data_IF_903576107937
#
_entry.id   IF_903576107937
#
_cell.length_a   1.000
_cell.length_b   1.000
_cell.length_c   1.000
_cell.angle_alpha   90.00
_cell.angle_beta   90.00
_cell.angle_gamma   90.00
#
_symmetry.space_group_name_H-M   'P 1'
#
loop_
_entity.id
_entity.type
_entity.pdbx_description
1 polymer ?
#
# COMPACT_ATOMS: atom_id res chain seq x y z
N UNK A 1 -2.57 -2.79 -16.76
CA UNK A 1 -2.56 -1.32 -16.80
C UNK A 1 -3.21 -1.13 -18.28
N UNK A 2 -4.29 0.12 -18.32
CA UNK A 2 -4.21 0.58 -19.79
C UNK A 2 -3.83 1.66 -19.63
N UNK A 3 -3.30 2.21 -20.68
CA UNK A 3 -2.62 3.70 -20.82
C UNK A 3 -4.32 5.14 -21.16
N UNK A 4 -4.21 5.92 -21.10
CA UNK A 4 -5.10 6.95 -20.45
C UNK A 4 -4.82 6.87 -22.22
N UNK A 5 -3.86 7.65 -22.88
CA UNK A 5 -3.69 8.03 -24.21
C UNK A 5 -3.17 6.85 -25.31
N UNK A 6 -2.81 6.15 -26.09
CA UNK A 6 -2.25 5.55 -27.27
C UNK A 6 -0.78 6.60 -27.31
N UNK A 7 0.22 5.92 -26.98
CA UNK A 7 1.82 6.41 -27.40
C UNK A 7 2.02 6.12 -28.96
N UNK A 8 2.33 6.56 -29.95
CA UNK A 8 2.81 6.56 -31.43
C UNK A 8 3.90 6.24 -31.11
N UNK A 9 4.74 5.30 -31.96
CA UNK A 9 6.33 4.34 -31.37
C UNK A 9 6.42 5.39 -32.89
N UNK A 10 6.78 6.27 -32.91
CA UNK A 10 7.20 7.54 -33.62
C UNK A 10 8.48 7.74 -33.24
N UNK A 11 10.06 8.25 -34.09
CA UNK A 11 10.93 8.95 -34.14
C UNK A 11 11.88 8.01 -33.31
N UNK A 12 13.02 8.91 -32.73
CA UNK A 12 13.97 8.13 -31.85
C UNK A 12 13.51 7.02 -30.95
N UNK A 13 14.00 6.63 -30.73
CA UNK A 13 13.41 5.06 -29.44
C UNK A 13 13.39 6.06 -28.05
N UNK A 14 14.37 6.72 -27.72
CA UNK A 14 14.43 7.46 -26.46
C UNK A 14 12.85 8.40 -26.35
N UNK A 15 12.72 8.45 -27.83
CA UNK A 15 11.47 10.17 -27.55
C UNK A 15 9.93 9.14 -27.31
N UNK A 16 9.71 7.82 -28.02
CA UNK A 16 8.81 7.32 -27.70
C UNK A 16 8.77 6.29 -26.17
N UNK A 17 9.78 6.02 -25.65
CA UNK A 17 9.96 5.56 -24.26
C UNK A 17 9.55 6.54 -23.45
N UNK A 18 10.40 8.01 -23.47
CA UNK A 18 9.44 8.24 -22.44
C UNK A 18 8.40 9.19 -22.38
N UNK A 19 7.65 8.95 -23.70
CA UNK A 19 6.14 9.39 -23.79
C UNK A 19 6.08 8.26 -23.20
N UNK A 20 6.31 7.23 -23.23
CA UNK A 20 4.86 5.56 -22.93
C UNK A 20 5.56 5.89 -21.23
N UNK A 21 6.74 5.91 -20.82
CA UNK A 21 6.34 6.18 -19.35
C UNK A 21 5.65 6.95 -18.90
N UNK A 22 6.17 8.50 -19.31
CA UNK A 22 4.93 9.42 -18.97
C UNK A 22 3.67 9.23 -18.93
N UNK A 23 2.63 8.36 -19.90
CA UNK A 23 1.66 7.86 -19.85
C UNK A 23 1.33 6.91 -19.11
N UNK A 24 2.48 5.68 -19.07
CA UNK A 24 2.06 4.91 -17.87
C UNK A 24 1.88 5.71 -16.32
N UNK A 25 3.01 7.05 -16.25
CA UNK A 25 2.62 7.23 -14.47
C UNK A 25 1.42 7.96 -14.78
N UNK A 26 1.17 8.62 -15.61
CA UNK A 26 -0.40 9.23 -16.04
C UNK A 26 -1.69 7.93 -15.40
N UNK A 27 -1.26 7.05 -16.28
CA UNK A 27 -2.41 5.62 -15.70
C UNK A 27 -2.95 5.69 -14.51
N UNK A 28 -1.17 4.97 -13.87
CA UNK A 28 -1.02 4.70 -12.72
C UNK A 28 -2.03 5.78 -11.52
N UNK A 29 -1.25 7.18 -11.78
CA UNK A 29 -1.95 8.41 -10.71
C UNK A 29 -3.24 8.36 -10.80
N UNK A 30 -3.46 8.05 -12.08
CA UNK A 30 -5.08 8.25 -12.19
C UNK A 30 -5.99 6.99 -11.49
N UNK A 31 -5.94 5.56 -11.86
CA UNK A 31 -6.14 4.57 -11.02
C UNK A 31 -5.57 4.01 -9.20
N UNK A 32 -4.97 4.93 -9.36
CA UNK A 32 -4.78 4.68 -8.03
C UNK A 32 -5.77 6.14 -7.37
N UNK A 33 -5.95 7.28 -8.00
CA UNK A 33 -6.81 8.26 -7.34
C UNK A 33 -8.63 7.54 -7.59
N UNK A 34 -8.88 6.96 -8.26
CA UNK A 34 -10.31 6.38 -8.51
C UNK A 34 -10.34 5.06 -7.58
N UNK A 35 -9.34 4.29 -7.04
CA UNK A 35 -9.25 2.89 -6.13
C UNK A 35 -9.33 3.33 -5.19
N UNK A 36 -8.37 4.42 -4.46
CA UNK A 36 -8.42 5.23 -2.94
C UNK A 36 -9.85 6.35 -2.86
N UNK A 37 -10.95 6.76 -3.71
CA UNK A 37 -12.41 6.72 -4.01
C UNK A 37 -13.50 6.00 -4.11
N UNK A 38 -12.79 4.70 -4.44
CA UNK A 38 -14.22 3.68 -4.61
C UNK A 38 -14.70 3.55 -3.26
N UNK A 39 -16.03 3.86 -2.44
CA UNK A 39 -16.71 3.14 -1.68
C UNK A 39 -17.25 2.04 -1.55
N UNK A 40 -16.94 0.96 -2.64
CA UNK A 40 -17.34 -0.42 -2.60
C UNK A 40 -15.97 -0.56 -3.48
N UNK A 41 -15.60 -1.88 -3.20
CA UNK A 41 -14.52 -2.83 -4.26
C UNK A 41 -15.68 -2.66 -5.55
N UNK A 42 -15.02 -2.15 -6.34
CA UNK A 42 -15.32 -1.54 -7.76
C UNK A 42 -14.60 -2.69 -8.65
N UNK A 43 -15.08 -3.57 -9.51
CA UNK A 43 -14.29 -3.98 -10.16
C UNK A 43 -13.38 -3.89 -11.19
N UNK A 44 -13.09 -2.78 -10.97
CA UNK A 44 -11.82 -2.03 -11.38
C UNK A 44 -10.94 -3.03 -11.79
N UNK A 45 -10.73 -2.79 -13.33
CA UNK A 45 -9.05 -3.64 -13.65
C UNK A 45 -7.93 -3.03 -12.92
N UNK A 46 -7.84 -2.55 -11.77
CA UNK A 46 -6.44 -1.99 -11.01
C UNK A 46 -5.28 -2.85 -11.19
N UNK A 47 -4.41 -2.21 -11.53
CA UNK A 47 -2.72 -3.39 -11.54
C UNK A 47 -2.91 -3.65 -10.12
N UNK A 48 -2.24 -4.49 -10.01
CA UNK A 48 -1.46 -4.95 -8.81
C UNK A 48 -1.07 -4.54 -7.81
N UNK A 49 0.03 -3.23 -7.82
CA UNK A 49 0.86 -2.53 -7.71
C UNK A 49 -0.15 -1.33 -6.91
N UNK A 50 -1.06 -0.71 -7.70
CA UNK A 50 -1.83 0.22 -7.29
C UNK A 50 -3.29 -0.63 -6.13
N UNK A 51 -3.17 -1.77 -6.52
CA UNK A 51 -4.56 -2.74 -5.51
C UNK A 51 -3.43 -2.70 -3.84
N UNK A 52 -2.22 -3.31 -4.55
CA UNK A 52 -1.86 -3.61 -3.13
C UNK A 52 -1.27 -2.28 -2.07
N UNK A 53 -0.82 -0.67 -3.12
CA UNK A 53 -0.67 0.69 -2.29
C UNK A 53 -2.17 0.79 -1.50
N UNK A 54 -2.84 0.78 -2.56
CA UNK A 54 -4.69 0.95 -1.68
C UNK A 54 -4.88 0.50 -0.43
N UNK A 55 -4.62 -1.26 -0.25
CA UNK A 55 -4.58 -2.09 0.50
C UNK A 55 -4.00 -2.05 1.90
N UNK A 56 -2.65 -1.30 1.64
CA UNK A 56 -1.61 -0.68 2.72
C UNK A 56 -1.69 0.89 3.02
N UNK A 57 -2.49 1.53 2.25
CA UNK A 57 -2.76 3.19 3.20
C UNK A 57 -4.07 2.57 3.79
N UNK A 58 -4.89 1.94 3.83
CA UNK A 58 -5.94 1.80 4.07
C UNK A 58 -5.75 1.21 5.51
N UNK A 59 -4.81 0.07 5.56
CA UNK A 59 -4.66 -0.90 6.82
C UNK A 59 -3.66 0.57 7.67
N UNK A 60 -2.88 1.25 7.34
CA UNK A 60 -2.13 2.13 8.09
C UNK A 60 -3.59 3.07 8.78
N UNK A 61 -4.65 3.24 7.99
CA UNK A 61 -5.37 4.29 8.12
C UNK A 61 -6.49 3.62 9.20
N UNK A 62 -6.93 2.42 9.38
CA UNK A 62 -7.66 1.68 10.13
C UNK A 62 -7.20 1.46 11.25
N UNK A 63 -5.96 1.34 11.16
CA UNK A 63 -5.15 1.08 12.68
C UNK A 63 -4.63 2.31 13.31
N UNK A 64 -4.21 3.10 12.50
CA UNK A 64 -4.12 4.75 13.07
C UNK A 64 -5.39 4.87 13.81
N UNK A 65 -7.01 4.87 13.26
CA UNK A 65 -8.00 4.86 14.16
C UNK A 65 -8.05 3.99 15.11
N UNK A 66 -7.86 3.16 15.15
CA UNK A 66 -8.11 2.03 16.51
C UNK A 66 -7.07 2.67 17.67
N UNK A 67 -6.13 2.81 17.27
CA UNK A 67 -5.12 3.90 18.17
C UNK A 67 -5.52 4.90 18.80
N UNK A 68 -5.97 5.61 18.00
CA UNK A 68 -6.86 7.06 18.55
C UNK A 68 -8.27 6.66 19.42
N UNK A 69 -9.03 5.99 18.80
CA UNK A 69 -10.13 5.18 19.80
C UNK A 69 -9.56 5.27 21.26
N UNK A 70 -8.64 4.03 21.04
CA UNK A 70 -8.04 3.93 22.31
C UNK A 70 -7.53 4.35 23.48
N UNK A 71 -6.57 5.42 22.93
CA UNK A 71 -5.95 6.54 23.24
C UNK A 71 -6.99 7.50 24.04
N UNK A 72 -8.03 7.94 23.13
CA UNK A 72 -9.03 9.20 23.30
C UNK A 72 -10.36 8.62 24.25
N UNK A 73 -10.80 7.65 24.14
CA UNK A 73 -11.86 7.12 24.47
C UNK A 73 -11.60 5.73 25.49
N UNK A 74 -10.79 5.37 25.86
CA UNK A 74 -10.09 4.04 26.08
C UNK A 74 -10.92 2.91 25.99
N UNK A 75 -11.15 2.69 24.69
CA UNK A 75 -11.78 1.78 23.82
C UNK A 75 -11.31 0.58 23.22
N UNK A 76 -11.11 -0.73 24.27
CA UNK A 76 -10.42 -1.86 23.61
C UNK A 76 -11.14 -2.43 21.89
N UNK A 77 -12.34 -2.23 22.07
CA UNK A 77 -13.13 -2.37 21.36
C UNK A 77 -13.06 -2.60 20.09
N UNK A 78 -12.40 -1.60 19.81
CA UNK A 78 -11.86 -1.56 18.48
C UNK A 78 -10.61 -1.84 17.65
N UNK A 79 -10.14 -2.74 18.32
CA UNK A 79 -8.89 -3.77 18.13
C UNK A 79 -9.72 -4.51 18.01
N UNK A 80 -10.70 -5.58 18.36
CA UNK A 80 -11.52 -6.87 17.54
C UNK A 80 -12.12 -6.70 16.88
N UNK A 81 -12.85 -5.43 16.47
CA UNK A 81 -13.59 -5.01 15.41
C UNK A 81 -12.59 -5.28 14.15
N UNK A 82 -11.41 -4.30 14.29
CA UNK A 82 -10.34 -4.22 13.50
C UNK A 82 -9.29 -6.23 12.97
N UNK A 83 -9.40 -6.83 14.29
CA UNK A 83 -9.08 -8.07 13.80
C UNK A 83 -10.16 -8.40 13.28
N UNK A 84 -11.15 -8.75 13.77
CA UNK A 84 -12.16 -9.59 12.92
C UNK A 84 -12.10 -9.16 11.58
N UNK A 85 -12.33 -7.83 11.42
CA UNK A 85 -12.48 -7.21 9.93
C UNK A 85 -11.26 -7.81 9.27
N UNK A 86 -10.19 -7.90 9.58
CA UNK A 86 -9.04 -7.99 8.96
C UNK A 86 -8.93 -9.52 8.77
N UNK A 87 -9.38 -10.44 9.62
CA UNK A 87 -9.67 -11.77 9.78
C UNK A 87 -10.28 -12.80 8.63
N UNK A 88 -11.32 -11.52 8.49
CA UNK A 88 -12.69 -11.85 7.57
C UNK A 88 -12.29 -11.82 6.43
N UNK A 89 -11.43 -10.66 5.70
CA UNK A 89 -10.78 -10.35 4.73
C UNK A 89 -9.98 -10.92 3.77
N UNK A 90 -8.75 -11.39 5.23
CA UNK A 90 -8.06 -12.73 4.66
C UNK A 90 -8.27 -14.02 4.13
N UNK A 91 -9.76 -14.30 5.11
CA UNK A 91 -10.37 -15.83 4.44
C UNK A 91 -10.86 -15.54 3.39
N UNK A 92 -11.44 -14.55 3.21
CA UNK A 92 -12.39 -14.28 1.62
C UNK A 92 -11.65 -13.93 0.53
N UNK A 93 -10.22 -13.56 0.21
CA UNK A 93 -9.04 -13.84 0.01
C UNK A 93 -8.54 -15.10 -0.56
N UNK A 94 -8.80 -16.36 0.28
CA UNK A 94 -7.84 -17.34 0.43
C UNK A 94 -9.56 -18.16 -0.08
N UNK A 95 -10.51 -18.18 -0.01
CA UNK A 95 -11.33 -18.28 -0.43
C UNK A 95 -11.57 -18.41 -2.34
N UNK A 96 -11.14 -17.26 -2.70
CA UNK A 96 -11.28 -16.68 -4.02
C UNK A 96 -9.89 -17.74 -4.69
N UNK A 97 -8.96 -18.25 -3.74
CA UNK A 97 -8.04 -19.16 -4.32
C UNK A 97 -8.08 -20.13 -4.73
N UNK A 98 -9.06 -20.32 -3.47
CA UNK A 98 -9.38 -22.08 -3.69
C UNK A 98 -10.80 -22.51 -4.37
N UNK A 99 -11.47 -21.77 -4.52
CA UNK A 99 -12.26 -21.72 -5.80
C UNK A 99 -12.27 -22.24 -7.05
N UNK A 100 -12.51 -23.59 -7.61
CA UNK A 100 -12.12 -24.13 -8.74
C UNK A 100 -12.78 -23.73 -9.90
N UNK A 101 -13.53 -23.16 -10.28
CA UNK A 101 -13.91 -21.85 -11.00
C UNK A 101 -13.47 -20.43 -11.02
N UNK A 102 -12.62 -20.21 -10.61
CA UNK A 102 -11.63 -19.33 -10.62
C UNK A 102 -10.35 -20.15 -10.86
N UNK A 103 -9.77 -20.99 -11.46
CA UNK A 103 -9.38 -21.64 -11.87
C UNK A 103 -8.64 -21.80 -13.52
N UNK A 104 -9.69 -22.31 -14.13
CA UNK A 104 -9.75 -22.31 -15.36
C UNK A 104 -9.80 -21.09 -16.48
N UNK A 105 -10.82 -20.34 -15.77
CA UNK A 105 -11.39 -18.56 -16.41
C UNK A 105 -10.49 -17.44 -15.99
N UNK A 106 -9.58 -17.42 -14.80
CA UNK A 106 -8.89 -16.51 -14.44
C UNK A 106 -7.70 -16.48 -15.62
N UNK A 107 -7.42 -15.52 -15.46
CA UNK A 107 -5.73 -15.21 -16.49
C UNK A 107 -4.87 -15.15 -15.15
N UNK A 108 -3.48 -15.72 -15.74
CA UNK A 108 -2.49 -16.26 -14.54
C UNK A 108 -1.63 -15.50 -14.31
N UNK A 109 -2.10 -13.93 -14.46
CA UNK A 109 -1.78 -12.43 -13.79
C UNK A 109 -2.88 -12.44 -12.92
N UNK A 110 -4.15 -12.41 -13.34
CA UNK A 110 -5.08 -12.31 -11.99
C UNK A 110 -5.20 -13.11 -10.85
N UNK A 111 -4.45 -14.26 -10.72
CA UNK A 111 -4.17 -15.24 -10.22
C UNK A 111 -2.79 -14.80 -9.21
N UNK A 112 -1.86 -14.52 -9.99
CA UNK A 112 -0.66 -14.17 -9.27
C UNK A 112 -0.97 -12.99 -8.07
N UNK A 113 -1.76 -11.86 -8.54
CA UNK A 113 -2.37 -10.02 -8.33
C UNK A 113 -3.02 -10.90 -6.96
N UNK A 114 -3.77 -11.98 -7.12
CA UNK A 114 -5.07 -12.55 -5.86
C UNK A 114 -3.70 -13.42 -4.96
N UNK A 115 -2.83 -14.09 -5.49
CA UNK A 115 -2.01 -14.45 -4.10
C UNK A 115 -0.99 -13.76 -3.50
N UNK A 116 -0.76 -12.18 -4.05
CA UNK A 116 0.10 -11.02 -3.67
C UNK A 116 -0.88 -10.38 -2.49
N UNK A 117 -2.19 -10.29 -3.18
CA UNK A 117 -2.67 -9.37 -2.25
C UNK A 117 -3.30 -10.30 -0.65
N UNK A 118 -3.35 -11.54 -1.02
CA UNK A 118 -3.73 -12.64 0.18
C UNK A 118 -2.46 -12.35 1.10
N UNK A 119 -0.69 -12.58 0.70
CA UNK A 119 0.11 -12.94 1.27
C UNK A 119 0.07 -11.10 2.45
N UNK A 120 -0.12 -10.22 1.56
CA UNK A 120 -0.56 -9.04 2.56
C UNK A 120 -1.67 -9.01 3.53
N UNK A 121 -2.70 -9.45 2.90
CA UNK A 121 -4.06 -9.74 4.01
C UNK A 121 -3.45 -10.57 5.37
N UNK A 122 -2.84 -11.65 4.79
CA UNK A 122 -2.32 -12.10 6.21
C UNK A 122 -0.93 -11.15 6.77
N UNK A 123 -0.18 -10.85 6.55
CA UNK A 123 0.31 -9.82 7.18
C UNK A 123 -0.13 -8.81 7.97
N UNK A 124 -1.04 -8.41 7.60
CA UNK A 124 -2.14 -7.27 8.26
C UNK A 124 -2.50 -7.69 9.30
N UNK A 125 -3.48 -8.96 9.49
CA UNK A 125 -3.95 -9.70 10.10
C UNK A 125 -2.90 -9.95 10.96
N UNK A 126 -1.51 -10.57 11.29
CA UNK A 126 -0.78 -11.04 12.22
C UNK A 126 -0.15 -9.74 12.94
N UNK A 127 0.09 -8.33 11.49
CA UNK A 127 0.39 -7.19 12.46
C UNK A 127 -0.80 -6.56 13.61
N UNK A 128 -2.25 -6.63 13.15
CA UNK A 128 -3.24 -6.46 13.86
C UNK A 128 -3.41 -7.10 15.33
N UNK A 129 -2.71 -8.65 15.02
CA UNK A 129 -3.18 -9.63 16.38
C UNK A 129 -1.89 -9.35 17.33
N UNK A 130 -0.78 -8.85 16.64
CA UNK A 130 0.55 -8.47 17.39
C UNK A 130 0.15 -7.27 17.95
N UNK A 131 -0.51 -5.84 17.01
CA UNK A 131 -0.86 -4.90 18.00
C UNK A 131 -1.72 -4.77 19.11
N UNK A 132 -3.06 -5.95 18.98
CA UNK A 132 -3.94 -5.77 19.92
C UNK A 132 -3.28 -6.24 21.45
N UNK A 133 -2.44 -7.40 21.27
CA UNK A 133 -1.87 -7.85 22.31
C UNK A 133 -1.01 -6.56 23.18
N UNK A 134 -0.50 -5.88 22.53
CA UNK A 134 0.09 -4.53 22.96
C UNK A 134 -0.61 -3.33 23.34
N UNK A 135 -2.14 -3.17 22.78
CA UNK A 135 -3.04 -2.30 22.70
C UNK A 135 -3.04 -1.91 24.12
N UNK A 136 -2.69 -1.90 25.32
CA UNK A 136 -3.08 -1.51 26.35
C UNK A 136 -1.69 -0.50 27.07
N UNK A 137 -0.90 -0.79 26.60
CA UNK A 137 0.37 -0.40 26.48
C UNK A 137 0.72 0.71 25.51
N UNK A 138 0.06 1.08 24.69
CA UNK A 138 0.08 1.79 23.52
C UNK A 138 0.21 3.27 24.18
N UNK A 139 0.76 4.11 24.61
CA UNK A 139 0.07 5.78 25.08
C UNK A 139 0.26 6.59 23.96
N UNK A 140 0.77 6.67 22.69
CA UNK A 140 0.54 7.66 21.95
C UNK A 140 1.18 6.61 20.54
N UNK A 141 0.73 7.84 19.33
CA UNK A 141 1.13 7.58 18.24
C UNK A 141 2.78 7.19 17.81
N UNK A 142 3.11 7.72 18.81
CA UNK A 142 4.65 7.43 19.12
C UNK A 142 5.37 6.35 19.17
N UNK A 143 5.00 5.50 19.71
CA UNK A 143 4.98 3.72 20.34
C UNK A 143 5.40 3.30 19.40
N UNK A 144 7.10 2.66 19.70
CA UNK A 144 7.55 1.88 19.03
C UNK A 144 7.13 0.55 18.55
N UNK A 145 6.08 -0.17 19.52
CA UNK A 145 5.63 -1.29 18.33
C UNK A 145 4.59 -0.92 16.98
N UNK A 146 4.07 0.32 16.68
CA UNK A 146 3.59 0.79 16.21
C UNK A 146 4.47 1.39 14.84
N UNK A 147 5.36 2.54 15.30
CA UNK A 147 6.91 3.46 15.08
C UNK A 147 7.54 2.54 13.71
N UNK A 148 7.99 1.51 14.42
CA UNK A 148 8.84 0.11 13.91
C UNK A 148 7.95 -0.59 12.34
N UNK A 149 6.88 -0.53 12.12
CA UNK A 149 6.06 -0.85 11.22
C UNK A 149 6.48 -0.08 9.86
N UNK A 150 6.42 -0.60 8.98
CA UNK A 150 6.26 0.32 7.96
C UNK A 150 4.52 0.20 7.15
N UNK A 151 4.26 1.84 7.48
CA UNK A 151 2.97 2.33 6.92
C UNK A 151 3.26 3.32 5.86
N UNK A 152 2.19 3.56 4.97
CA UNK A 152 1.76 3.54 3.56
C UNK A 152 0.91 4.71 3.86
N UNK A 153 1.07 5.99 3.77
CA UNK A 153 0.14 7.25 3.57
C UNK A 153 0.01 8.02 2.19
N UNK A 154 -1.57 7.96 1.91
CA UNK A 154 -1.61 8.77 0.84
C UNK A 154 -1.28 10.31 1.09
N UNK A 155 -0.84 11.37 -0.11
CA UNK A 155 -0.48 12.74 0.07
C UNK A 155 -1.93 13.26 -0.60
N UNK A 156 -2.52 14.38 0.02
CA UNK A 156 -3.92 14.66 -0.39
C UNK A 156 -3.08 16.24 -0.55
N UNK A 157 -3.29 16.23 -1.80
CA UNK A 157 -2.45 17.71 -2.35
C UNK A 157 -3.59 18.82 -2.22
N UNK A 158 -4.77 18.46 -1.87
CA UNK A 158 -5.59 20.07 -1.14
C UNK A 158 -5.11 20.78 0.22
N UNK A 159 -3.70 20.01 0.92
CA UNK A 159 -3.14 20.52 1.94
C UNK A 159 -1.85 21.27 1.42
N UNK A 160 -1.29 21.10 0.90
CA UNK A 160 -0.15 21.62 -0.17
C UNK A 160 -0.55 23.01 -0.82
N UNK A 161 -1.69 23.91 -1.09
CA UNK A 161 -1.75 24.91 -1.33
C UNK A 161 -1.35 26.40 -0.41
N UNK A 162 -0.56 26.34 0.78
CA UNK A 162 -0.27 26.93 1.82
C UNK A 162 0.95 26.95 1.90
N UNK A 163 1.94 26.52 1.69
CA UNK A 163 3.62 26.25 2.21
C UNK A 163 4.28 26.49 0.86
N UNK A 164 4.92 28.23 0.89
CA UNK A 164 5.19 29.26 -0.76
C UNK A 164 6.80 28.13 -1.04
N UNK A 165 6.64 27.29 -1.26
CA UNK A 165 7.85 25.71 -1.70
C UNK A 165 7.44 25.69 -3.32
N UNK A 166 7.50 25.79 -3.91
CA UNK A 166 7.86 25.80 -5.77
C UNK A 166 8.62 24.54 -5.50
N UNK A 167 8.42 23.42 -4.53
CA UNK A 167 8.53 22.13 -4.90
C UNK A 167 8.01 21.84 -6.34
N UNK A 168 8.83 21.09 -6.89
CA UNK A 168 8.41 20.90 -8.76
C UNK A 168 7.52 19.60 -8.35
N UNK A 169 6.40 19.51 -8.29
CA UNK A 169 5.66 18.36 -8.23
C UNK A 169 6.56 16.57 -9.14
N UNK A 170 7.23 16.48 -8.74
CA UNK A 170 8.33 15.62 -9.01
C UNK A 170 7.01 14.34 -9.88
N UNK A 171 7.32 14.59 -11.13
CA UNK A 171 6.51 13.77 -11.98
C UNK A 171 6.63 12.57 -11.86
N UNK A 172 7.50 12.09 -11.20
CA UNK A 172 7.89 10.32 -11.03
C UNK A 172 6.96 10.03 -9.80
N UNK A 173 6.78 10.59 -8.68
CA UNK A 173 6.21 9.76 -7.48
C UNK A 173 5.01 10.24 -7.83
N UNK A 174 3.92 8.69 -7.18
CA UNK A 174 2.61 8.89 -6.56
C UNK A 174 2.11 9.94 -5.65
N UNK A 175 1.11 10.01 -5.52
CA UNK A 175 0.85 10.81 -4.37
C UNK A 175 0.77 9.97 -3.13
N UNK A 176 1.81 9.17 -2.49
CA UNK A 176 1.87 8.72 -1.87
C UNK A 176 2.89 8.62 -1.21
N UNK A 177 3.59 8.17 0.25
CA UNK A 177 4.70 7.86 0.85
C UNK A 177 4.89 7.12 1.84
N UNK A 178 5.57 5.90 1.77
CA UNK A 178 5.72 4.91 2.66
C UNK A 178 6.92 5.87 4.08
N UNK A 179 6.57 5.12 5.41
CA UNK A 179 6.90 5.85 6.55
C UNK A 179 7.49 4.69 7.27
N UNK A 180 8.65 4.69 8.32
CA UNK A 180 9.18 3.54 9.16
C UNK A 180 9.80 4.46 9.73
N UNK A 181 9.37 4.45 11.36
CA UNK A 181 10.42 5.77 11.79
C UNK A 181 10.67 6.74 11.79
N UNK A 182 11.45 7.33 11.36
CA UNK A 182 11.66 8.89 10.82
C UNK A 182 12.38 8.61 9.42
N UNK A 183 12.12 7.92 8.62
CA UNK A 183 12.72 7.35 7.18
C UNK A 183 11.16 7.68 6.62
N UNK A 184 11.23 8.39 5.78
CA UNK A 184 10.25 8.85 4.52
C UNK A 184 10.49 9.01 3.67
N UNK A 185 10.05 8.19 2.86
CA UNK A 185 10.60 7.77 1.03
C UNK A 185 8.96 8.41 0.11
N UNK A 186 9.22 8.86 -0.77
CA UNK A 186 8.01 9.07 -1.55
C UNK A 186 7.93 7.56 -2.29
N UNK A 187 6.71 7.31 -2.95
CA UNK A 187 6.18 5.87 -3.68
C UNK A 187 6.70 6.34 -5.13
N UNK A 188 7.62 5.86 -5.64
CA UNK A 188 7.37 6.01 -7.18
C UNK A 188 7.04 4.81 -7.81
N UNK A 189 6.79 5.56 -9.13
CA UNK A 189 6.04 4.09 -10.14
C UNK A 189 7.53 3.45 -10.84
N UNK A 190 7.98 2.69 -9.88
CA UNK A 190 9.22 1.75 -10.63
C UNK A 190 8.78 0.27 -11.03
N UNK A 191 8.57 -0.04 -12.31
CA UNK A 191 8.80 -1.30 -12.69
C UNK A 191 10.07 -2.70 -12.07
N UNK A 192 8.94 -3.34 -10.47
CA UNK A 192 9.51 -4.30 -9.87
C UNK A 192 9.84 -5.87 -10.82
N UNK A 193 9.42 -5.97 -11.99
CA UNK A 193 9.34 -7.41 -12.35
C UNK A 193 8.02 -8.45 -11.57
N UNK A 194 7.99 -9.78 -12.11
CA UNK A 194 6.95 -10.54 -11.76
C UNK A 194 7.61 -11.27 -10.34
N UNK A 195 8.19 -10.71 -9.80
CA UNK A 195 9.11 -11.19 -8.77
C UNK A 195 7.80 -11.87 -7.29
N UNK A 196 7.89 -12.97 -7.05
CA UNK A 196 7.29 -13.75 -5.81
C UNK A 196 7.55 -12.80 -4.66
N UNK A 197 6.87 -12.44 -4.27
CA UNK A 197 6.49 -12.24 -3.05
C UNK A 197 7.05 -13.26 -2.23
N UNK A 198 8.04 -12.41 -1.01
CA UNK A 198 8.46 -13.34 0.20
C UNK A 198 7.43 -13.64 1.06
N UNK A 199 6.83 -14.63 1.76
CA UNK A 199 6.10 -14.00 2.98
C UNK A 199 6.78 -13.68 4.03
N UNK A 200 6.07 -12.62 4.53
CA UNK A 200 6.46 -11.52 5.87
C UNK A 200 6.58 -12.65 7.27
N UNK A 201 7.69 -12.19 7.73
CA UNK A 201 8.43 -13.18 8.87
C UNK A 201 8.64 -11.66 9.72
N UNK A 202 8.94 -12.00 11.50
CA UNK A 202 9.36 -11.03 11.75
C UNK A 202 11.54 -10.72 11.76
N UNK A 203 11.66 -11.61 11.13
CA UNK A 203 13.01 -11.58 10.68
C UNK A 203 13.40 -10.65 9.41
N UNK A 204 12.27 -10.66 8.56
CA UNK A 204 12.00 -10.21 6.95
C UNK A 204 12.21 -8.93 7.67
N UNK A 205 10.72 -8.19 8.45
CA UNK A 205 10.59 -6.94 9.20
C UNK A 205 11.70 -6.19 9.79
N UNK A 206 12.08 -7.25 10.67
CA UNK A 206 13.74 -6.42 11.54
C UNK A 206 14.82 -6.27 10.01
N UNK A 207 14.97 -6.75 8.95
CA UNK A 207 15.47 -7.17 8.18
C UNK A 207 15.57 -5.07 7.45
N UNK A 208 14.09 -5.37 7.08
CA UNK A 208 13.55 -3.54 6.22
C UNK A 208 13.32 -2.86 7.29
N UNK A 209 13.30 -2.73 8.75
CA UNK A 209 14.23 -1.86 9.43
C UNK A 209 15.46 -1.11 9.56
N UNK A 210 16.22 -2.67 9.63
CA UNK A 210 17.78 -2.33 9.25
C UNK A 210 17.91 -1.13 7.98
N UNK A 211 17.45 -2.01 7.20
CA UNK A 211 17.96 -1.25 5.57
C UNK A 211 16.80 0.21 5.66
N UNK A 212 15.59 0.64 6.55
CA UNK A 212 15.45 1.80 6.34
C UNK A 212 16.45 2.47 7.24
N UNK A 213 16.71 2.37 8.39
CA UNK A 213 17.44 2.87 9.30
C UNK A 213 19.07 3.09 8.23
N UNK A 214 20.04 2.48 7.45
CA UNK A 214 20.79 2.51 6.81
C UNK A 214 20.55 3.62 5.97
N UNK A 215 19.15 3.23 4.79
CA UNK A 215 18.88 4.14 4.04
C UNK A 215 18.82 5.55 4.53
N UNK A 216 18.37 6.25 5.55
CA UNK A 216 18.48 7.44 6.47
C UNK A 216 19.50 7.78 6.61
N UNK A 217 20.46 6.74 6.68
CA UNK A 217 22.08 7.57 7.20
C UNK A 217 22.89 8.22 6.06
N UNK A 218 22.30 7.22 5.01
CA UNK A 218 23.41 7.29 3.69
C UNK A 218 22.71 9.09 3.21
N UNK A 219 21.54 9.32 3.69
CA UNK A 219 20.78 10.29 2.58
C UNK A 219 21.07 11.88 3.65
#
# INVERSE_FOLDING_TARGET
>A
LVLLKPVRVWRGVEVWLSNLEKEMRHALRASFAEAKSAKKRSKVTTCAQVALLVQRVKWTRDVEFAIDASLKRNDLSAWDDLAATYKQDAKEKAEILRSPHVADDVSRAARSKNEVLLLVALQHRECITSLKEYAQHIKSDQDWCWQSLLRFYATDKKKKKKADDEDEDDPLTLDAHAKQTDFITPINLEYVGSWRRTVWTPLAGRCVLGLTAALKAIR
#
